data_IF_304332367345
#
_entry.id   IF_304332367345
#
_cell.length_a   1.000
_cell.length_b   1.000
_cell.length_c   1.000
_cell.angle_alpha   90.00
_cell.angle_beta   90.00
_cell.angle_gamma   90.00
#
_symmetry.space_group_name_H-M   'P 1'
#
loop_
_entity.id
_entity.type
_entity.pdbx_description
1 polymer ?
#
# COMPACT_ATOMS: atom_id res chain seq x y z
N UNK A 1 -16.45 -17.53 38.82
CA UNK A 1 -15.90 -15.95 38.77
C UNK A 1 -16.12 -15.76 36.79
N UNK A 2 -17.45 -15.16 36.79
CA UNK A 2 -17.83 -15.13 35.45
C UNK A 2 -16.67 -14.42 34.43
N UNK A 3 -15.66 -14.56 33.74
CA UNK A 3 -15.20 -13.37 33.08
C UNK A 3 -16.26 -13.04 31.57
N UNK A 4 -16.65 -12.08 31.32
CA UNK A 4 -17.15 -11.33 30.23
C UNK A 4 -16.33 -11.37 29.02
N UNK A 5 -16.82 -11.64 28.28
CA UNK A 5 -15.62 -11.42 26.79
C UNK A 5 -15.44 -10.28 26.25
N UNK A 6 -14.46 -9.99 25.36
CA UNK A 6 -14.40 -8.64 25.55
C UNK A 6 -15.05 -7.94 24.36
N UNK A 7 -15.41 -7.11 24.49
CA UNK A 7 -16.77 -6.43 23.62
C UNK A 7 -16.23 -6.19 22.68
N UNK A 8 -16.85 -7.08 21.35
CA UNK A 8 -16.21 -6.55 19.71
C UNK A 8 -17.36 -4.89 19.68
N UNK A 9 -16.34 -4.47 19.59
CA UNK A 9 -17.39 -2.70 19.55
C UNK A 9 -17.63 -3.23 17.81
N UNK A 10 -19.37 -3.67 17.55
CA UNK A 10 -19.93 -3.22 16.27
C UNK A 10 -19.96 -1.96 16.43
N UNK A 11 -19.03 -1.45 15.23
CA UNK A 11 -19.07 -0.22 14.40
C UNK A 11 -20.45 0.53 14.54
N UNK A 12 -20.84 1.66 15.40
CA UNK A 12 -21.50 2.61 14.97
C UNK A 12 -21.56 3.19 13.14
N UNK A 13 -22.89 3.21 12.63
CA UNK A 13 -23.11 3.84 11.51
C UNK A 13 -21.83 4.47 10.63
N UNK A 14 -21.02 4.01 9.89
CA UNK A 14 -19.63 4.88 9.86
C UNK A 14 -20.57 6.29 9.03
N UNK A 15 -20.15 7.35 9.13
CA UNK A 15 -20.37 8.46 8.62
C UNK A 15 -19.90 8.51 6.77
N UNK A 16 -21.00 8.55 6.11
CA UNK A 16 -19.95 8.14 4.48
C UNK A 16 -19.19 8.93 4.53
N UNK A 17 -18.28 7.89 4.60
CA UNK A 17 -16.71 8.34 3.70
C UNK A 17 -16.14 9.58 3.14
N UNK A 18 -15.80 10.75 3.97
CA UNK A 18 -15.47 11.94 3.36
C UNK A 18 -14.99 11.54 1.46
N UNK A 19 -14.09 10.43 1.57
CA UNK A 19 -13.82 9.87 0.29
C UNK A 19 -14.91 9.83 -1.09
N UNK A 20 -16.29 9.68 -0.94
CA UNK A 20 -17.29 9.46 -1.72
C UNK A 20 -18.26 10.47 -2.34
N UNK A 21 -18.77 11.08 -3.09
CA UNK A 21 -20.15 11.99 -3.50
C UNK A 21 -20.63 11.22 -4.04
N UNK A 22 -21.95 11.15 -4.43
CA UNK A 22 -22.97 11.00 -5.19
C UNK A 22 -23.27 11.90 -6.35
N UNK A 23 -22.83 10.96 -7.50
CA UNK A 23 -23.51 11.25 -8.96
C UNK A 23 -24.60 11.56 -9.42
N UNK A 24 -24.75 12.35 -10.83
CA UNK A 24 -25.88 11.94 -11.53
C UNK A 24 -25.46 11.76 -12.88
N UNK A 25 -26.15 10.70 -13.40
CA UNK A 25 -25.64 9.92 -14.28
C UNK A 25 -27.01 9.51 -15.59
N UNK A 26 -26.76 9.69 -16.52
CA UNK A 26 -27.85 8.70 -17.75
C UNK A 26 -27.84 7.70 -18.30
N UNK A 27 -28.61 6.60 -18.11
CA UNK A 27 -28.77 5.60 -18.77
C UNK A 27 -28.39 5.44 -20.80
N UNK A 28 -27.05 4.83 -21.14
CA UNK A 28 -26.95 4.70 -22.57
C UNK A 28 -28.10 4.02 -23.43
N UNK A 29 -29.05 4.34 -23.76
CA UNK A 29 -30.16 3.60 -24.42
C UNK A 29 -31.65 4.94 -24.28
N UNK A 30 -31.85 4.48 -23.55
CA UNK A 30 -33.16 5.19 -22.68
C UNK A 30 -33.12 6.45 -22.37
N UNK A 31 -32.29 6.85 -21.63
CA UNK A 31 -31.49 8.39 -20.85
C UNK A 31 -32.75 8.38 -20.12
N UNK A 32 -32.63 7.49 -19.50
CA UNK A 32 -33.26 7.21 -17.94
C UNK A 32 -32.14 8.06 -16.58
N UNK A 33 -32.35 9.01 -16.18
CA UNK A 33 -31.65 9.65 -14.95
C UNK A 33 -31.57 8.63 -13.89
N UNK A 34 -30.22 8.28 -12.97
CA UNK A 34 -29.51 8.02 -12.04
C UNK A 34 -28.73 8.76 -11.65
N UNK A 35 -28.31 8.06 -10.06
CA UNK A 35 -27.60 8.44 -9.58
C UNK A 35 -26.65 7.33 -8.93
N UNK A 36 -25.08 7.31 -8.34
CA UNK A 36 -24.39 6.74 -7.76
C UNK A 36 -22.99 7.37 -7.28
N UNK A 37 -22.89 6.62 -6.09
CA UNK A 37 -21.65 7.02 -5.63
C UNK A 37 -20.51 6.87 -6.26
N UNK A 38 -19.80 7.87 -6.38
CA UNK A 38 -18.29 7.62 -6.52
C UNK A 38 -17.45 7.90 -6.20
N UNK A 39 -16.05 7.52 -5.92
CA UNK A 39 -14.78 7.26 -5.11
C UNK A 39 -13.96 8.82 -5.58
N UNK A 40 -13.98 9.34 -4.40
CA UNK A 40 -13.40 11.29 -4.64
C UNK A 40 -11.55 10.55 -4.66
N UNK A 41 -11.23 11.90 -5.51
CA UNK A 41 -9.55 11.60 -5.54
C UNK A 41 -9.23 13.22 -4.99
N UNK A 42 -8.02 13.34 -4.29
CA UNK A 42 -7.42 14.79 -4.71
C UNK A 42 -6.08 14.84 -4.54
N UNK A 43 -5.60 15.86 -5.19
CA UNK A 43 -4.38 16.04 -5.55
C UNK A 43 -3.63 16.46 -4.27
N UNK A 44 -2.75 15.28 -3.37
CA UNK A 44 -2.17 15.08 -2.41
C UNK A 44 0.00 15.85 -3.00
N UNK A 45 0.42 17.03 -2.76
CA UNK A 45 2.05 17.47 -2.49
C UNK A 45 1.95 17.16 -1.50
N UNK A 46 3.27 16.18 -2.11
CA UNK A 46 4.01 15.78 -0.47
C UNK A 46 5.51 16.26 -0.68
N UNK A 47 5.49 17.34 0.73
CA UNK A 47 6.96 17.88 0.69
C UNK A 47 7.57 17.92 2.09
N UNK A 48 8.98 17.77 1.32
CA UNK A 48 10.00 17.60 2.76
C UNK A 48 10.83 18.39 3.10
N UNK A 49 10.56 18.97 4.36
CA UNK A 49 12.13 20.47 4.44
C UNK A 49 11.43 21.32 3.60
N UNK A 50 10.41 21.30 3.45
CA UNK A 50 9.96 22.58 2.23
C UNK A 50 10.42 22.43 0.87
N UNK A 51 11.12 20.88 0.75
CA UNK A 51 10.82 20.49 -0.99
C UNK A 51 9.96 19.85 -1.55
N UNK A 52 8.92 20.22 -2.66
CA UNK A 52 8.42 19.86 -3.43
C UNK A 52 8.33 18.15 -3.96
N UNK A 53 8.48 17.00 -3.47
CA UNK A 53 8.66 15.64 -3.76
C UNK A 53 7.54 15.12 -5.02
N UNK A 54 6.90 14.87 -4.91
CA UNK A 54 5.71 14.44 -5.69
C UNK A 54 4.04 15.39 -5.56
N UNK A 55 3.57 14.97 -6.07
CA UNK A 55 1.86 15.57 -6.37
C UNK A 55 1.56 13.95 -6.49
N UNK A 56 0.56 13.59 -5.74
CA UNK A 56 -0.20 11.66 -6.09
C UNK A 56 -1.92 12.42 -5.98
N UNK A 57 -2.22 11.17 -6.76
CA UNK A 57 -3.96 11.37 -6.97
C UNK A 57 -3.88 9.99 -6.03
N UNK A 58 -5.16 10.50 -4.49
CA UNK A 58 -5.04 9.55 -3.42
C UNK A 58 -6.54 10.21 -3.03
N UNK A 59 -7.41 8.64 -2.78
CA UNK A 59 -8.40 9.23 -2.01
C UNK A 59 -7.97 9.98 -0.81
N UNK A 60 -9.33 11.03 -0.39
CA UNK A 60 -9.18 11.77 0.68
C UNK A 60 -8.95 11.38 2.14
N UNK A 61 -8.70 10.25 2.58
CA UNK A 61 -8.97 9.16 3.49
C UNK A 61 -7.24 8.80 3.77
N UNK A 62 -7.28 8.75 5.00
CA UNK A 62 -5.75 8.02 6.20
C UNK A 62 -4.57 8.94 5.50
N UNK A 63 -4.66 10.13 5.11
CA UNK A 63 -3.49 11.04 4.39
C UNK A 63 -1.99 11.18 4.66
N UNK A 64 -2.57 10.51 6.36
CA UNK A 64 -1.03 10.84 7.33
C UNK A 64 -0.28 9.27 7.52
N UNK A 65 -1.24 8.31 7.26
CA UNK A 65 -1.24 6.76 7.02
C UNK A 65 -0.40 6.94 5.71
N UNK A 66 -0.27 7.62 4.27
CA UNK A 66 0.17 7.54 3.01
C UNK A 66 1.06 8.65 3.14
N UNK A 67 1.40 9.45 4.04
CA UNK A 67 2.35 10.59 3.67
C UNK A 67 3.54 9.62 4.58
N UNK A 68 3.73 9.26 5.56
CA UNK A 68 4.31 8.27 6.57
C UNK A 68 4.33 7.07 5.51
N UNK A 69 3.77 5.84 5.49
CA UNK A 69 3.87 5.39 4.36
C UNK A 69 4.67 5.05 2.79
N UNK A 70 4.67 6.31 2.23
CA UNK A 70 4.59 6.75 0.91
C UNK A 70 6.36 6.90 1.04
N UNK A 71 6.74 7.78 2.29
CA UNK A 71 8.35 8.31 2.82
C UNK A 71 8.99 6.88 3.04
N UNK A 72 9.04 5.50 3.40
CA UNK A 72 9.35 4.84 3.76
C UNK A 72 9.33 4.13 2.51
N UNK A 73 8.19 3.76 2.01
CA UNK A 73 7.74 2.78 0.75
C UNK A 73 8.36 3.53 -0.10
N UNK A 74 9.00 4.30 -0.77
CA UNK A 74 9.77 4.75 -1.22
C UNK A 74 11.07 5.48 -0.92
N UNK A 75 11.86 4.69 0.36
CA UNK A 75 12.99 4.59 0.49
C UNK A 75 13.58 6.16 0.91
N UNK A 76 12.33 7.27 0.91
CA UNK A 76 12.76 8.64 1.61
C UNK A 76 13.71 8.89 2.87
N UNK A 77 12.94 7.50 3.51
CA UNK A 77 13.34 7.96 5.17
C UNK A 77 13.25 6.14 5.10
N UNK A 78 14.55 5.86 5.81
CA UNK A 78 14.98 4.34 5.99
C UNK A 78 13.79 3.83 7.30
N UNK A 79 13.28 4.64 8.44
CA UNK A 79 12.40 4.33 9.59
C UNK A 79 11.72 5.52 9.80
N UNK A 80 10.23 5.50 10.58
CA UNK A 80 9.56 5.97 11.20
C UNK A 80 10.44 7.49 12.06
N UNK A 81 11.46 7.13 12.91
CA UNK A 81 12.15 7.67 13.49
C UNK A 81 12.89 8.66 13.15
N UNK A 82 12.78 8.64 11.15
CA UNK A 82 13.64 9.75 10.99
C UNK A 82 12.41 11.11 10.17
N UNK A 83 11.14 10.88 10.80
CA UNK A 83 9.95 11.83 10.21
C UNK A 83 9.84 12.22 11.55
N UNK A 84 9.87 13.59 12.00
CA UNK A 84 9.49 14.36 13.32
C UNK A 84 8.63 15.36 13.48
N UNK A 85 8.31 15.36 12.02
CA UNK A 85 6.48 16.19 11.80
C UNK A 85 5.82 16.22 10.51
N UNK A 86 4.34 15.80 10.49
CA UNK A 86 3.82 15.46 9.27
C UNK A 86 2.24 16.72 9.50
N UNK A 87 2.19 17.42 8.95
CA UNK A 87 1.43 18.31 8.83
C UNK A 87 0.67 18.28 7.48
N UNK A 88 -0.81 18.17 7.95
CA UNK A 88 -1.82 18.27 6.59
C UNK A 88 -2.47 19.62 6.23
N UNK A 89 -2.58 20.32 4.97
CA UNK A 89 -3.34 21.43 4.91
C UNK A 89 -4.05 21.31 3.77
N UNK A 90 -4.59 22.49 3.15
CA UNK A 90 -5.62 22.52 1.71
C UNK A 90 -7.09 21.91 2.29
N UNK A 91 -7.44 22.12 1.32
CA UNK A 91 -9.71 22.01 0.74
C UNK A 91 -9.15 21.56 -0.47
N UNK A 92 -10.62 20.84 -0.44
CA UNK A 92 -11.27 20.56 -1.74
C UNK A 92 -10.44 19.44 -2.47
N UNK A 93 -9.82 19.52 -3.76
CA UNK A 93 -9.25 18.79 -4.84
C UNK A 93 -7.78 18.84 -4.76
N UNK A 94 -7.14 19.91 -3.65
CA UNK A 94 -5.74 19.93 -3.77
C UNK A 94 -5.37 20.22 -2.46
N UNK A 95 -4.30 19.11 -2.02
CA UNK A 95 -3.92 19.30 -0.17
C UNK A 95 -2.15 19.03 -0.46
N UNK A 96 -1.86 19.54 0.83
CA UNK A 96 -0.44 18.95 0.47
C UNK A 96 -0.07 18.67 2.14
N UNK A 97 0.95 17.54 1.92
CA UNK A 97 1.15 16.87 3.44
C UNK A 97 2.99 17.56 3.45
N UNK A 98 3.30 18.21 4.46
CA UNK A 98 4.32 18.71 4.86
C UNK A 98 5.09 17.89 6.20
N UNK A 99 6.11 16.87 5.50
CA UNK A 99 6.61 16.00 6.20
C UNK A 99 8.09 17.00 7.06
N UNK A 100 8.53 16.97 8.07
CA UNK A 100 9.39 17.90 8.25
C UNK A 100 10.49 15.85 8.99
N UNK A 101 12.04 16.01 8.23
CA UNK A 101 12.25 15.01 8.01
C UNK A 101 14.25 15.14 8.55
N UNK A 102 14.69 13.57 8.83
CA UNK A 102 16.26 14.08 9.31
C UNK A 102 17.24 15.06 8.41
N UNK A 103 17.98 15.48 8.77
CA UNK A 103 18.83 15.75 7.76
C UNK A 103 19.56 14.80 6.84
N UNK A 104 19.85 14.17 7.25
CA UNK A 104 20.42 12.50 6.38
C UNK A 104 19.36 12.31 5.56
N UNK A 105 18.12 12.02 6.10
CA UNK A 105 17.69 11.68 4.78
C UNK A 105 17.21 12.86 3.87
N UNK A 106 17.07 13.73 4.40
CA UNK A 106 16.69 14.96 3.42
C UNK A 106 17.92 15.27 2.35
N UNK A 107 18.87 15.20 3.01
CA UNK A 107 20.29 14.99 2.23
C UNK A 107 20.62 13.93 0.63
N UNK A 108 20.00 12.84 1.52
CA UNK A 108 19.97 11.31 0.76
C UNK A 108 18.98 11.83 -0.77
N UNK A 109 17.76 12.65 -0.25
CA UNK A 109 16.42 12.68 -0.92
C UNK A 109 17.27 13.49 -2.31
N UNK A 110 17.77 14.74 -2.00
CA UNK A 110 18.29 15.61 -2.44
C UNK A 110 19.16 15.24 -3.18
N UNK A 111 20.06 14.20 -3.31
CA UNK A 111 21.18 13.40 -3.94
C UNK A 111 20.73 12.67 -5.06
N UNK A 112 19.34 11.82 -4.52
CA UNK A 112 18.65 11.20 -5.67
C UNK A 112 17.98 11.20 -6.50
N UNK A 113 17.88 13.38 -6.00
CA UNK A 113 16.85 13.95 -7.03
C UNK A 113 18.06 14.50 -8.52
N UNK A 114 19.45 14.77 -8.15
CA UNK A 114 20.23 15.10 -8.89
C UNK A 114 20.71 13.52 -9.64
N UNK A 115 20.55 12.78 -9.40
CA UNK A 115 21.52 11.79 -10.15
C UNK A 115 20.32 11.63 -11.12
N UNK A 116 18.78 11.52 -10.55
CA UNK A 116 17.86 11.69 -11.84
C UNK A 116 18.07 12.46 -12.45
N UNK A 117 18.15 13.42 -12.13
CA UNK A 117 18.48 15.03 -13.51
C UNK A 117 19.80 14.66 -14.21
N UNK A 118 20.33 14.15 -13.72
CA UNK A 118 21.66 13.82 -14.16
C UNK A 118 21.68 12.52 -15.53
N UNK A 119 21.03 11.63 -15.26
CA UNK A 119 20.74 10.18 -16.28
C UNK A 119 20.00 10.76 -17.59
N UNK A 120 19.49 12.10 -17.73
CA UNK A 120 18.24 12.15 -18.45
C UNK A 120 19.38 12.05 -19.76
N UNK A 121 20.48 12.47 -19.88
CA UNK A 121 21.71 13.47 -21.20
C UNK A 121 22.20 12.09 -21.72
N UNK A 122 22.16 10.78 -21.29
CA UNK A 122 23.56 10.07 -21.56
C UNK A 122 22.93 8.41 -21.87
N UNK A 123 22.78 8.30 -23.49
CA UNK A 123 21.76 7.04 -23.96
C UNK A 123 22.37 6.04 -23.21
N UNK A 124 22.37 5.51 -21.97
CA UNK A 124 22.29 4.01 -21.56
C UNK A 124 21.67 3.67 -22.60
N UNK A 125 21.96 2.52 -23.32
CA UNK A 125 20.83 1.68 -24.19
C UNK A 125 21.01 0.22 -23.69
N UNK A 126 20.35 -0.55 -22.80
CA UNK A 126 20.76 -1.31 -22.60
C UNK A 126 19.91 -2.33 -21.39
N UNK A 127 20.14 -3.63 -20.97
CA UNK A 127 19.67 -4.24 -19.55
C UNK A 127 20.32 -3.85 -18.51
N UNK A 128 21.69 -3.44 -18.85
CA UNK A 128 22.68 -3.46 -18.03
C UNK A 128 22.21 -1.99 -17.24
N UNK A 129 21.50 -0.74 -17.89
CA UNK A 129 21.34 0.52 -17.53
C UNK A 129 19.91 0.52 -16.26
N UNK A 130 19.25 -1.10 -16.62
CA UNK A 130 17.59 -0.92 -15.99
C UNK A 130 18.47 -1.87 -14.75
N UNK A 131 19.44 -2.93 -14.31
CA UNK A 131 20.01 -3.53 -13.47
C UNK A 131 20.51 -2.08 -12.32
N UNK A 132 21.14 -1.13 -12.70
CA UNK A 132 21.68 0.05 -12.26
C UNK A 132 20.56 0.97 -11.54
N UNK A 133 19.27 0.64 -12.31
CA UNK A 133 18.14 1.52 -12.28
C UNK A 133 17.36 1.44 -10.85
N UNK A 134 17.73 -0.11 -10.32
CA UNK A 134 16.77 -0.61 -9.09
C UNK A 134 17.57 -0.62 -8.06
N UNK A 135 16.92 -0.38 -6.95
CA UNK A 135 17.50 0.09 -5.66
C UNK A 135 18.21 -1.05 -5.56
N UNK A 136 19.11 -0.70 -4.36
CA UNK A 136 20.13 -2.10 -3.48
C UNK A 136 18.72 -2.03 -2.41
N UNK A 137 18.63 -3.32 -2.14
CA UNK A 137 17.26 -3.66 -0.89
C UNK A 137 18.27 -4.99 -0.22
N UNK A 138 18.11 -4.60 1.11
CA UNK A 138 18.62 -5.70 1.63
C UNK A 138 18.13 -6.34 1.57
N UNK A 139 18.14 -8.20 1.68
CA UNK A 139 17.34 -9.35 1.90
C UNK A 139 16.56 -9.69 3.33
N UNK A 140 15.30 -9.80 3.35
CA UNK A 140 14.80 -10.30 4.48
C UNK A 140 15.49 -11.38 4.95
N UNK A 141 15.47 -11.41 6.65
CA UNK A 141 15.47 -12.94 7.22
C UNK A 141 14.77 -14.25 6.40
N UNK A 142 13.20 -14.13 6.08
CA UNK A 142 12.39 -14.60 5.56
C UNK A 142 11.64 -15.35 6.60
N UNK A 143 10.52 -16.25 6.26
CA UNK A 143 9.53 -16.48 7.26
C UNK A 143 8.73 -18.07 6.76
N UNK A 144 8.46 -18.57 7.52
CA UNK A 144 7.61 -20.17 7.14
C UNK A 144 6.67 -18.96 6.56
N UNK A 145 5.92 -20.14 5.39
CA UNK A 145 4.80 -19.75 4.54
C UNK A 145 3.72 -19.67 5.64
N UNK A 146 2.55 -18.85 5.35
CA UNK A 146 1.54 -19.17 6.77
C UNK A 146 0.94 -19.98 6.03
N UNK A 147 -0.08 -21.28 7.35
CA UNK A 147 -0.64 -21.79 7.54
C UNK A 147 -2.43 -21.06 6.07
N UNK A 148 -2.14 -22.71 5.01
CA UNK A 148 -3.16 -22.64 4.28
C UNK A 148 -4.73 -22.13 4.86
N UNK A 149 -5.01 -22.47 5.83
CA UNK A 149 -6.26 -22.12 6.55
C UNK A 149 -6.53 -20.55 6.68
N UNK A 150 -5.57 -20.07 6.91
CA UNK A 150 -5.77 -18.46 6.92
C UNK A 150 -6.55 -18.02 5.87
N UNK A 151 -5.82 -18.57 4.20
CA UNK A 151 -6.36 -17.81 3.19
C UNK A 151 -7.65 -18.16 2.93
N UNK A 152 -8.28 -19.03 3.99
CA UNK A 152 -10.04 -19.76 3.21
C UNK A 152 -10.71 -18.81 3.93
N UNK A 153 -11.64 -18.45 2.49
CA UNK A 153 -12.81 -17.23 2.89
C UNK A 153 -12.30 -15.98 2.68
N UNK A 154 -10.54 -15.48 2.77
CA UNK A 154 -10.20 -14.45 2.77
C UNK A 154 -10.68 -13.37 2.28
N UNK A 155 -11.41 -13.88 0.75
CA UNK A 155 -11.95 -12.55 -0.10
C UNK A 155 -13.08 -12.10 0.09
N UNK A 156 -13.80 -12.98 0.91
CA UNK A 156 -15.37 -12.59 1.63
C UNK A 156 -15.11 -11.41 3.05
N UNK A 157 -13.81 -12.21 3.93
CA UNK A 157 -13.26 -11.29 4.82
C UNK A 157 -12.91 -9.75 5.10
N UNK A 158 -12.12 -9.39 3.89
CA UNK A 158 -11.57 -8.75 3.10
C UNK A 158 -12.80 -7.69 2.87
N UNK A 159 -14.09 -8.07 2.57
CA UNK A 159 -15.16 -7.02 2.47
C UNK A 159 -15.57 -6.21 3.35
N UNK A 160 -15.34 -6.17 4.66
CA UNK A 160 -15.43 -5.68 5.89
C UNK A 160 -14.25 -4.62 6.36
N UNK A 161 -13.27 -4.57 5.35
CA UNK A 161 -12.38 -3.63 5.52
C UNK A 161 -12.24 -2.93 4.62
N UNK A 162 -13.10 -3.07 3.52
CA UNK A 162 -13.66 -1.89 2.42
C UNK A 162 -14.64 -1.32 2.34
N UNK A 163 -14.84 -0.57 3.37
CA UNK A 163 -15.76 0.16 2.86
C UNK A 163 -16.77 1.04 2.11
N UNK A 164 -15.45 1.53 1.44
CA UNK A 164 -15.23 2.20 0.42
C UNK A 164 -15.70 1.89 -0.99
N UNK A 165 -15.04 0.85 -1.13
CA UNK A 165 -14.79 -0.32 -2.38
C UNK A 165 -16.61 -0.50 -2.25
N UNK A 166 -17.00 -0.78 -1.37
CA UNK A 166 -18.45 -1.52 -1.02
C UNK A 166 -19.26 -0.68 -1.26
N UNK A 167 -19.07 0.63 -0.64
CA UNK A 167 -19.96 1.92 -0.86
C UNK A 167 -19.96 2.52 -2.61
N UNK A 168 -18.53 2.55 -3.13
CA UNK A 168 -18.74 3.47 -4.50
C UNK A 168 -18.25 2.36 -5.88
N UNK A 169 -17.41 1.35 -5.42
CA UNK A 169 -16.76 0.33 -6.04
C UNK A 169 -15.16 1.31 -6.47
N UNK A 170 -14.81 0.65 -7.29
CA UNK A 170 -13.39 0.94 -8.43
C UNK A 170 -12.68 1.74 -7.35
N UNK A 171 -12.09 1.29 -5.98
CA UNK A 171 -11.13 1.45 -5.42
C UNK A 171 -9.78 -0.22 -5.50
N UNK A 172 -9.24 0.25 -4.66
CA UNK A 172 -7.72 -1.06 -4.00
C UNK A 172 -7.73 -0.93 -3.03
N UNK A 173 -7.44 -1.82 -2.29
CA UNK A 173 -7.43 -2.15 -0.77
C UNK A 173 -6.26 -3.07 -0.52
N UNK A 174 -5.36 -2.78 0.27
CA UNK A 174 -3.95 -2.80 1.28
C UNK A 174 -4.31 -3.59 2.39
N UNK A 175 -4.36 -4.65 3.11
CA UNK A 175 -4.47 -5.22 4.52
C UNK A 175 -3.47 -5.96 5.05
N UNK A 176 -3.41 -5.59 6.57
CA UNK A 176 -2.76 -6.84 7.39
C UNK A 176 -3.31 -7.83 8.45
N UNK A 177 -2.57 -9.15 8.11
CA UNK A 177 -3.03 -10.14 8.43
C UNK A 177 -1.62 -10.37 9.81
N UNK A 178 -2.08 -10.55 11.11
CA UNK A 178 -0.84 -10.88 12.67
C UNK A 178 -1.03 -12.07 11.73
N UNK A 179 0.44 -12.49 12.62
CA UNK A 179 0.85 -13.85 12.74
C UNK A 179 0.02 -15.09 13.54
N UNK A 180 -1.23 -14.66 13.79
CA UNK A 180 -2.59 -15.72 14.16
C UNK A 180 -3.19 -15.89 12.78
N UNK A 181 -3.31 -15.20 12.27
CA UNK A 181 -4.25 -15.20 10.83
C UNK A 181 -5.48 -14.36 11.04
N UNK A 182 -5.56 -13.25 11.87
CA UNK A 182 -6.63 -12.47 11.84
C UNK A 182 -6.34 -10.64 11.15
N UNK A 183 -7.16 -10.45 10.63
CA UNK A 183 -7.32 -9.42 9.49
C UNK A 183 -7.31 -8.15 10.73
N UNK A 184 -6.10 -7.29 11.17
CA UNK A 184 -6.06 -5.86 12.17
C UNK A 184 -6.32 -4.96 11.11
N UNK A 185 -5.99 -4.50 10.05
CA UNK A 185 -5.95 -3.51 9.23
C UNK A 185 -6.63 -3.42 7.85
N UNK A 186 -6.66 -2.57 7.47
CA UNK A 186 -7.52 -2.29 5.74
C UNK A 186 -7.40 -1.23 5.76
N UNK A 187 -6.62 -0.43 4.89
CA UNK A 187 -7.07 0.61 4.00
C UNK A 187 -7.31 0.89 2.46
N UNK A 188 -7.83 1.73 2.12
CA UNK A 188 -8.10 1.68 0.70
C UNK A 188 -7.56 3.10 0.08
N UNK A 189 -8.00 2.63 -1.68
CA UNK A 189 -7.36 3.98 -2.26
C UNK A 189 -7.44 3.81 -3.83
N UNK A 190 -7.64 4.77 -4.61
CA UNK A 190 -8.07 4.84 -6.02
C UNK A 190 -6.91 4.07 -6.70
N UNK A 191 -5.79 4.45 -6.24
CA UNK A 191 -4.26 4.24 -6.52
C UNK A 191 -4.05 2.57 -5.48
N UNK A 192 -3.45 1.00 -6.29
CA UNK A 192 -3.01 -0.04 -5.38
C UNK A 192 -2.23 0.68 -4.73
N UNK A 193 -0.74 1.18 -5.07
CA UNK A 193 0.01 2.00 -4.62
C UNK A 193 -0.38 2.45 -3.06
N UNK A 194 -0.76 3.62 -3.56
CA UNK A 194 -1.28 4.28 -2.35
C UNK A 194 -1.97 3.54 -1.47
N UNK A 195 -2.52 2.64 -1.73
CA UNK A 195 -3.27 1.96 -0.54
C UNK A 195 -2.47 1.05 0.08
N UNK A 196 -1.50 0.59 -0.28
CA UNK A 196 -0.29 0.11 0.55
C UNK A 196 0.53 0.57 0.97
N UNK A 197 0.71 1.80 0.49
CA UNK A 197 1.47 3.04 1.27
C UNK A 197 0.91 3.24 2.57
N UNK A 198 -0.93 3.85 2.35
CA UNK A 198 -1.58 3.99 3.56
C UNK A 198 -1.68 2.64 4.34
N UNK A 199 -1.71 1.38 4.39
CA UNK A 199 -1.12 0.42 5.12
C UNK A 199 0.20 0.61 5.84
N UNK A 200 1.49 0.07 5.25
CA UNK A 200 2.40 0.55 5.74
C UNK A 200 2.63 1.71 6.60
N UNK A 201 2.05 2.95 6.07
CA UNK A 201 1.99 4.00 7.35
C UNK A 201 1.11 3.55 8.39
N UNK A 202 0.44 3.32 8.68
CA UNK A 202 -1.07 3.01 9.39
C UNK A 202 0.06 1.87 10.33
N UNK A 203 0.83 0.58 9.63
CA UNK A 203 1.22 -0.44 10.66
C UNK A 203 2.14 0.41 11.37
N UNK A 204 3.17 1.30 10.76
CA UNK A 204 4.14 1.84 11.59
C UNK A 204 3.84 3.19 12.36
N UNK A 205 2.94 3.86 12.43
CA UNK A 205 2.00 4.66 13.19
C UNK A 205 1.84 4.13 14.69
N UNK A 206 0.55 3.03 14.09
CA UNK A 206 0.45 2.73 15.35
C UNK A 206 1.40 1.50 15.91
N UNK A 207 2.26 1.48 15.42
CA UNK A 207 3.25 -0.05 16.18
C UNK A 207 3.15 -0.71 16.21
N UNK A 208 1.99 -1.65 15.06
CA UNK A 208 1.61 -2.71 15.13
C UNK A 208 3.22 -3.32 14.42
N UNK A 209 3.20 -4.56 15.18
CA UNK A 209 4.55 -5.94 14.59
C UNK A 209 4.06 -6.20 13.40
N UNK A 210 4.80 -6.52 12.26
CA UNK A 210 4.62 -7.01 11.20
C UNK A 210 5.39 -8.47 10.93
N UNK A 211 5.94 -8.72 12.16
CA UNK A 211 6.66 -10.40 12.31
C UNK A 211 5.59 -11.67 12.45
N UNK A 212 5.75 -11.79 11.72
CA UNK A 212 5.04 -13.32 11.21
C UNK A 212 3.73 -12.93 10.72
N UNK A 213 3.05 -11.98 10.43
CA UNK A 213 2.02 -11.60 9.93
C UNK A 213 2.53 -11.16 8.19
N UNK A 214 1.40 -11.35 7.28
CA UNK A 214 1.30 -11.13 6.01
C UNK A 214 0.25 -9.39 5.77
N UNK A 215 1.00 -8.80 4.56
CA UNK A 215 0.43 -8.14 3.73
C UNK A 215 -0.50 -8.57 2.61
N UNK A 216 -1.63 -8.25 2.42
CA UNK A 216 -3.01 -8.62 0.98
C UNK A 216 -2.77 -7.08 0.23
N UNK A 217 -3.09 -7.40 -0.76
CA UNK A 217 -3.34 -6.36 -1.94
C UNK A 217 -4.40 -7.10 -2.71
N UNK A 218 -5.51 -6.28 -3.00
CA UNK A 218 -6.61 -6.76 -4.20
C UNK A 218 -6.06 -6.81 -5.75
N UNK A 219 -5.31 -5.65 -6.03
CA UNK A 219 -4.73 -5.46 -6.96
C UNK A 219 -3.47 -6.32 -7.98
N UNK A 220 -3.14 -6.14 -8.76
CA UNK A 220 -1.59 -6.93 -9.56
C UNK A 220 -0.67 -6.43 -8.56
N UNK A 221 -0.07 -7.41 -8.52
CA UNK A 221 1.86 -7.67 -7.78
C UNK A 221 2.62 -7.23 -9.11
N UNK A 222 3.25 -5.75 -8.73
CA UNK A 222 4.44 -5.02 -9.30
C UNK A 222 5.60 -5.12 -8.81
N UNK A 223 6.82 -4.82 -9.26
CA UNK A 223 7.87 -4.86 -8.61
C UNK A 223 7.92 -3.81 -7.53
N UNK A 224 7.31 -2.58 -7.97
CA UNK A 224 7.06 -1.17 -7.05
C UNK A 224 7.00 -1.57 -5.35
N UNK A 225 5.64 -2.55 -5.56
CA UNK A 225 4.61 -2.92 -4.55
C UNK A 225 5.69 -4.38 -3.83
N UNK A 226 6.29 -5.12 -4.40
CA UNK A 226 7.96 -5.77 -3.41
C UNK A 226 8.40 -4.78 -3.20
N UNK A 227 8.92 -4.17 -3.47
CA UNK A 227 10.06 -3.26 -2.59
C UNK A 227 9.10 -2.32 -1.94
N UNK A 228 8.26 -1.64 -1.81
CA UNK A 228 7.32 -1.32 -0.47
C UNK A 228 6.99 -2.15 0.29
N UNK A 229 6.77 -3.29 0.46
CA UNK A 229 6.43 -4.40 1.30
C UNK A 229 8.29 -5.09 2.01
N UNK A 230 8.83 -4.91 1.22
CA UNK A 230 10.63 -5.34 1.35
C UNK A 230 10.72 -4.11 2.74
N UNK A 231 10.52 -2.87 2.15
CA UNK A 231 11.18 -1.95 2.78
C UNK A 231 10.42 -1.48 4.34
N UNK A 232 9.24 -1.94 4.23
CA UNK A 232 8.26 -1.97 5.56
C UNK A 232 8.57 -3.56 6.39
N UNK A 233 9.88 -4.53 6.35
CA UNK A 233 9.95 -5.38 6.76
C UNK A 233 8.93 -6.34 6.93
N UNK A 234 7.94 -6.56 5.88
CA UNK A 234 7.09 -7.85 5.78
C UNK A 234 7.23 -8.42 5.00
N UNK A 235 7.36 -9.99 5.82
CA UNK A 235 7.65 -11.22 4.91
C UNK A 235 7.28 -11.76 4.43
N UNK A 236 5.87 -11.19 4.29
CA UNK A 236 4.75 -12.22 3.38
C UNK A 236 3.81 -11.26 2.64
N UNK A 237 3.72 -11.49 1.23
CA UNK A 237 2.87 -11.04 0.36
C UNK A 237 1.74 -11.61 0.10
N UNK A 238 0.58 -11.63 0.00
CA UNK A 238 -0.81 -11.98 -0.38
C UNK A 238 -1.18 -11.25 -1.75
N UNK A 239 -1.05 -11.69 -3.05
CA UNK A 239 -1.75 -10.68 -4.38
C UNK A 239 -3.34 -11.54 -4.46
N UNK A 240 -4.67 -10.68 -4.94
CA UNK A 240 -5.78 -11.52 -5.27
C UNK A 240 -5.40 -11.54 -7.06
N UNK A 241 -4.31 -10.90 -7.27
CA UNK A 241 -4.23 -11.20 -8.78
C UNK A 241 -2.82 -11.36 -9.25
N UNK A 242 -2.61 -11.78 -10.28
CA UNK A 242 -1.61 -12.72 -10.43
C UNK A 242 -0.10 -11.00 -10.55
N UNK A 243 0.94 -11.99 -9.82
CA UNK A 243 2.05 -11.15 -10.13
C UNK A 243 2.67 -11.22 -11.45
N UNK A 244 3.18 -10.12 -11.80
CA UNK A 244 4.20 -9.93 -13.10
C UNK A 244 5.70 -10.89 -12.77
N UNK A 245 6.46 -10.73 -13.91
CA UNK A 245 7.71 -12.07 -13.46
C UNK A 245 8.57 -11.16 -12.83
N UNK A 246 9.04 -10.51 -13.09
CA UNK A 246 10.18 -9.45 -12.20
C UNK A 246 9.84 -9.24 -10.85
N UNK A 247 8.72 -9.00 -10.61
CA UNK A 247 8.14 -9.19 -9.21
C UNK A 247 8.16 -9.87 -8.35
N UNK A 248 8.19 -11.64 -9.27
CA UNK A 248 8.22 -12.92 -8.63
C UNK A 248 10.09 -13.13 -8.53
N UNK A 249 10.54 -12.55 -9.44
CA UNK A 249 12.52 -13.00 -9.43
C UNK A 249 12.70 -11.80 -7.96
N UNK A 250 11.94 -10.86 -7.85
CA UNK A 250 12.90 -9.88 -6.56
C UNK A 250 12.07 -10.39 -5.64
N UNK A 251 10.95 -11.19 -5.58
CA UNK A 251 10.29 -11.69 -3.94
C UNK A 251 11.40 -13.23 -3.50
N UNK A 252 11.77 -13.70 -4.98
CA UNK A 252 12.49 -14.81 -4.50
C UNK A 252 14.33 -14.25 -4.53
N UNK A 253 14.66 -13.32 -4.80
CA UNK A 253 15.84 -12.73 -4.37
C UNK A 253 16.50 -11.90 -3.05
N UNK A 254 14.73 -11.21 -2.60
CA UNK A 254 14.66 -10.81 -1.04
C UNK A 254 14.30 -11.90 -0.41
N UNK A 255 14.24 -12.82 -0.15
CA UNK A 255 13.24 -13.97 0.96
C UNK A 255 11.63 -13.43 1.03
N UNK A 256 11.32 -12.87 0.08
CA UNK A 256 9.88 -12.32 0.43
C UNK A 256 8.86 -13.80 0.05
N UNK A 257 8.09 -14.30 0.81
CA UNK A 257 7.01 -15.17 0.55
C UNK A 257 5.87 -14.10 -0.34
N UNK A 258 5.68 -14.57 -1.40
CA UNK A 258 4.86 -14.24 -2.62
C UNK A 258 3.54 -15.03 -3.06
N UNK A 259 2.65 -15.01 -2.56
CA UNK A 259 1.22 -15.79 -2.86
C UNK A 259 0.51 -15.27 -3.37
N UNK A 260 -0.03 -16.08 -4.67
CA UNK A 260 -1.69 -15.77 -5.24
C UNK A 260 -2.33 -16.22 -5.19
N UNK A 261 -3.42 -15.29 -4.32
CA UNK A 261 -4.75 -16.11 -4.21
C UNK A 261 -5.89 -15.87 -5.60
N UNK A 262 -5.64 -16.85 -6.50
CA UNK A 262 -7.33 -16.79 -7.92
C UNK A 262 -8.47 -16.91 -6.88
N UNK A 263 -9.60 -16.35 -7.91
CA UNK A 263 -10.93 -16.48 -7.95
C UNK A 263 -11.45 -17.68 -7.39
N UNK A 264 -10.82 -19.16 -8.42
CA UNK A 264 -11.68 -19.94 -8.70
C UNK A 264 -10.96 -21.57 -8.33
N UNK A 265 -9.62 -21.33 -7.75
CA UNK A 265 -8.72 -21.88 -7.61
C UNK A 265 -7.92 -22.20 -6.26
N UNK A 266 -6.94 -22.93 -5.71
CA UNK A 266 -6.16 -23.09 -4.38
C UNK A 266 -5.23 -22.24 -4.52
N UNK A 267 -4.50 -21.33 -3.49
CA UNK A 267 -4.14 -20.66 -3.30
C UNK A 267 -2.56 -20.57 -4.07
N UNK A 268 -1.68 -20.32 -4.66
CA UNK A 268 -0.05 -20.19 -5.44
C UNK A 268 0.90 -19.64 -4.70
N UNK A 269 1.73 -20.48 -4.43
CA UNK A 269 3.34 -19.67 -3.52
C UNK A 269 4.20 -19.84 -4.64
N UNK A 270 4.85 -18.54 -5.13
CA UNK A 270 5.88 -18.12 -6.14
C UNK A 270 6.62 -18.16 -5.63
N UNK A 271 7.03 -17.63 -4.38
CA UNK A 271 8.11 -17.72 -3.48
C UNK A 271 8.15 -18.07 -2.38
N UNK A 272 8.77 -18.92 -1.31
CA UNK A 272 10.01 -19.18 -2.15
C UNK A 272 9.84 -20.46 -3.04
N UNK A 273 10.89 -20.66 -4.29
CA UNK A 273 10.53 -21.76 -5.29
C UNK A 273 10.10 -22.84 -4.34
N UNK A 274 9.64 -23.67 -4.83
CA UNK A 274 9.97 -25.27 -4.42
C UNK A 274 10.75 -25.97 -4.73
N UNK A 275 11.63 -26.61 -4.40
CA UNK A 275 12.84 -27.12 -4.02
C UNK A 275 12.01 -28.69 -5.05
N UNK A 276 13.20 -28.56 -6.50
CA UNK A 276 13.17 -29.48 -7.19
C UNK A 276 13.61 -30.90 -6.69
#
# INVERSE_FOLDING_TARGET
>A
MNSKPPFCAASLPLALPAASTTYDYVQLGDGQPGSTPLAEEVALAIVYNGLNQAVMLVSPTDLEDFAVGFSVGSGIVESTAEIYDVKLSGSGASMYADLEISSRAFWNLKNQRRQLAGTSGCGLCGVEALEQALPDLAKLPGAPLPPAQWLVGLRQRIDAFQPLGQHCGAVHAALFMDRHGELLLGREDIGRHNALDKLIGALLRQGIDSDGGLAIVTSRCSLELIQKVLRAGIQTLVSLSAPTGLALQWARRHNLNLIHLPKHSAPRVYSPAAES
#
